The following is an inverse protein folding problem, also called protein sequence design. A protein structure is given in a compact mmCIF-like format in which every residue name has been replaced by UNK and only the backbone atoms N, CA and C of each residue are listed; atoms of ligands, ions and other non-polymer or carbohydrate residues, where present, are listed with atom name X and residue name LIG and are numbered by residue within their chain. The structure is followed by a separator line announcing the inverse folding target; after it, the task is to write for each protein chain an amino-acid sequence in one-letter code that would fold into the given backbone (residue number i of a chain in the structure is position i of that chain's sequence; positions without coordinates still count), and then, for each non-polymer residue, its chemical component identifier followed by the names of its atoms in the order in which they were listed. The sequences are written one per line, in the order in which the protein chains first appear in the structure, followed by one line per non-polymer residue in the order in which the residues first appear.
data_IF_039944943294
#
_entry.id   IF_039944943294
#
_cell.length_a   1.000
_cell.length_b   1.000
_cell.length_c   1.000
_cell.angle_alpha   90.00
_cell.angle_beta   90.00
_cell.angle_gamma   90.00
#
_symmetry.space_group_name_H-M   'P 1'
#
loop_
_entity.id
_entity.type
_entity.pdbx_description
1 polymer ?
#
# COMPACT_ATOMS: atom_id res chain seq x y z
N UNK A 1 20.29 24.22 -20.06
CA UNK A 1 19.14 23.44 -20.62
C UNK A 1 18.74 23.20 -18.86
N UNK A 2 17.51 23.45 -18.12
CA UNK A 2 16.87 23.38 -17.14
C UNK A 2 16.31 22.43 -17.06
N UNK A 3 16.94 21.10 -16.17
CA UNK A 3 16.25 19.76 -16.50
C UNK A 3 15.28 20.13 -15.38
N UNK A 4 13.66 20.08 -16.04
CA UNK A 4 12.16 19.70 -15.41
C UNK A 4 12.55 18.65 -14.22
N UNK A 5 12.60 18.80 -13.26
CA UNK A 5 12.00 17.31 -12.22
C UNK A 5 10.53 17.21 -12.85
N UNK A 6 10.59 16.33 -13.54
CA UNK A 6 9.10 15.65 -13.89
C UNK A 6 8.22 15.58 -12.32
N UNK A 7 7.43 16.19 -11.86
CA UNK A 7 6.96 16.26 -10.72
C UNK A 7 6.12 14.61 -10.77
N UNK A 8 6.64 13.78 -9.83
CA UNK A 8 6.02 12.15 -9.62
C UNK A 8 4.99 12.13 -9.41
N UNK A 9 3.93 11.37 -10.43
CA UNK A 9 2.47 11.19 -10.04
C UNK A 9 2.11 10.38 -8.53
N UNK A 10 1.06 10.19 -8.48
CA UNK A 10 0.40 8.97 -7.58
C UNK A 10 0.64 7.54 -7.90
N UNK A 11 0.46 7.33 -9.35
CA UNK A 11 1.07 6.36 -9.69
C UNK A 11 2.50 5.77 -9.81
N UNK A 12 3.10 6.73 -10.12
CA UNK A 12 4.88 6.42 -9.64
C UNK A 12 4.75 5.79 -8.42
N UNK A 13 4.66 6.42 -7.26
CA UNK A 13 4.21 6.11 -5.92
C UNK A 13 4.02 4.88 -5.80
N UNK A 14 2.95 4.63 -5.97
CA UNK A 14 1.97 3.11 -5.98
C UNK A 14 3.11 2.22 -6.31
N UNK A 15 3.20 2.33 -7.62
CA UNK A 15 4.21 1.30 -8.81
C UNK A 15 5.81 1.15 -7.58
N UNK A 16 6.25 2.54 -7.12
CA UNK A 16 7.29 2.52 -6.28
C UNK A 16 7.40 1.69 -5.13
N UNK A 17 6.05 1.72 -4.15
CA UNK A 17 5.68 0.91 -3.17
C UNK A 17 5.28 -0.48 -3.83
N UNK A 18 4.87 -1.03 -4.93
CA UNK A 18 4.77 -2.49 -5.16
C UNK A 18 6.26 -2.67 -5.46
N UNK A 19 6.65 -2.06 -6.06
CA UNK A 19 7.74 -2.57 -6.43
C UNK A 19 9.52 -3.00 -5.64
N UNK A 20 8.67 -2.69 -4.33
CA UNK A 20 9.39 -2.56 -3.22
C UNK A 20 8.98 -3.85 -2.32
N UNK A 21 7.48 -4.17 -2.58
CA UNK A 21 6.92 -4.95 -1.99
C UNK A 21 7.76 -6.41 -1.55
N UNK A 22 7.73 -7.28 -1.05
CA UNK A 22 8.41 -8.57 -0.93
C UNK A 22 7.74 -9.66 -1.66
N UNK A 23 8.14 -10.47 -2.61
CA UNK A 23 7.52 -11.92 -3.22
C UNK A 23 6.23 -10.70 -4.08
N UNK A 24 6.61 -9.65 -4.99
CA UNK A 24 5.87 -9.08 -5.88
C UNK A 24 5.63 -10.25 -7.26
N UNK A 25 6.54 -10.71 -7.35
CA UNK A 25 6.48 -11.90 -8.41
C UNK A 25 5.42 -13.02 -8.13
N UNK A 26 5.10 -13.19 -7.44
CA UNK A 26 4.46 -14.20 -6.83
C UNK A 26 2.17 -13.27 -6.85
N UNK A 27 2.72 -12.75 -7.03
CA UNK A 27 1.01 -11.58 -6.94
C UNK A 27 0.33 -12.52 -8.12
N UNK A 28 -1.02 -12.90 -7.85
CA UNK A 28 -2.04 -13.51 -9.17
C UNK A 28 -2.12 -12.19 -10.07
N UNK A 29 -1.73 -11.00 -9.77
CA UNK A 29 -1.84 -9.50 -11.00
C UNK A 29 -0.13 -9.45 -11.31
N UNK A 30 -0.22 -8.90 -12.70
CA UNK A 30 0.86 -8.50 -13.01
C UNK A 30 1.28 -7.14 -12.79
N UNK A 31 1.42 -6.88 -11.30
CA UNK A 31 1.27 -5.67 -10.71
C UNK A 31 2.60 -4.68 -11.02
N UNK A 32 3.44 -4.84 -12.60
CA UNK A 32 4.41 -4.34 -13.56
C UNK A 32 3.47 -3.99 -14.74
N UNK A 33 2.89 -4.04 -15.09
CA UNK A 33 2.49 -4.17 -16.63
C UNK A 33 0.71 -3.42 -15.86
N UNK A 34 0.22 -3.85 -15.47
CA UNK A 34 -1.18 -3.68 -15.16
C UNK A 34 -1.97 -2.19 -14.95
N UNK A 35 -2.55 -1.73 -15.48
CA UNK A 35 -2.97 -0.48 -15.50
C UNK A 35 -3.53 0.63 -14.17
N UNK A 36 -3.21 1.51 -13.20
CA UNK A 36 -3.83 2.01 -12.11
C UNK A 36 -5.09 1.40 -12.05
N UNK A 37 -6.05 1.49 -13.06
CA UNK A 37 -7.69 1.06 -12.85
C UNK A 37 -7.43 -0.70 -12.93
N UNK A 38 -7.02 -1.22 -13.16
CA UNK A 38 -6.86 -2.44 -13.02
C UNK A 38 -6.11 -2.90 -11.72
N UNK A 39 -5.37 -2.03 -10.78
CA UNK A 39 -4.93 -2.45 -9.89
C UNK A 39 -6.20 -1.94 -8.63
N UNK A 40 -6.53 -0.96 -9.01
CA UNK A 40 -7.47 -0.72 -8.31
C UNK A 40 -8.73 -1.45 -8.14
N UNK A 41 -9.16 -1.76 -9.42
CA UNK A 41 -10.09 -3.12 -9.12
C UNK A 41 -9.78 -4.53 -8.95
N UNK A 42 -8.67 -4.66 -8.79
CA UNK A 42 -8.08 -6.00 -8.38
C UNK A 42 -8.11 -5.95 -6.92
N UNK A 43 -7.45 -4.97 -6.28
CA UNK A 43 -7.69 -4.53 -5.11
C UNK A 43 -8.55 -4.47 -4.13
N UNK A 44 -10.02 -4.29 -5.40
CA UNK A 44 -11.15 -4.03 -4.08
C UNK A 44 -11.79 -5.40 -4.65
N UNK A 45 -11.42 -6.42 -5.11
CA UNK A 45 -12.22 -7.77 -5.83
C UNK A 45 -11.02 -8.72 -4.62
N UNK A 46 -10.32 -8.08 -4.12
CA UNK A 46 -9.14 -8.63 -3.20
C UNK A 46 -8.71 -9.52 -4.15
N UNK A 47 -8.38 -9.58 -6.01
CA UNK A 47 -7.63 -10.55 -6.63
C UNK A 47 -6.06 -10.58 -6.68
N UNK A 48 -5.28 -9.86 -5.91
CA UNK A 48 -3.87 -10.06 -5.20
C UNK A 48 -3.50 -11.48 -4.51
N UNK A 49 -4.22 -11.88 -3.92
CA UNK A 49 -4.24 -12.96 -3.15
C UNK A 49 -3.65 -13.16 -1.69
N UNK A 50 -3.49 -11.34 -1.40
CA UNK A 50 -2.47 -10.63 -0.57
C UNK A 50 -3.26 -9.71 -0.24
N UNK A 51 -3.42 -9.56 0.73
CA UNK A 51 -4.66 -8.09 1.25
C UNK A 51 -3.23 -6.88 2.03
N UNK A 52 -2.47 -7.25 1.92
CA UNK A 52 -1.55 -5.82 2.41
C UNK A 52 -1.12 -5.47 0.48
N UNK A 53 -0.91 -5.95 -0.51
CA UNK A 53 -1.03 -5.58 -1.30
C UNK A 53 -2.29 -4.92 -1.73
N UNK A 54 -3.53 -5.40 -2.04
CA UNK A 54 -4.59 -4.57 -1.56
C UNK A 54 -5.16 -3.19 -0.52
N UNK A 55 -4.20 -3.84 0.39
CA UNK A 55 -4.08 -2.13 0.79
C UNK A 55 -2.99 -1.18 0.80
N UNK A 56 -2.15 -1.26 0.16
CA UNK A 56 -1.34 -0.64 -0.14
C UNK A 56 -2.07 0.23 -1.85
N UNK A 57 -2.51 -0.27 -2.62
CA UNK A 57 -2.89 0.26 -3.81
C UNK A 57 -4.00 1.31 -3.06
N UNK A 58 -5.06 0.66 -2.43
CA UNK A 58 -6.12 1.52 -2.38
C UNK A 58 -5.48 2.88 -1.32
N UNK A 59 -5.27 2.60 -0.22
CA UNK A 59 -4.95 3.80 0.76
C UNK A 59 -3.62 4.57 0.16
N UNK A 60 -2.83 4.05 -0.77
CA UNK A 60 -2.20 5.60 -1.50
C UNK A 60 -2.69 5.86 -2.40
N UNK A 61 -3.44 5.47 -3.11
CA UNK A 61 -4.13 6.02 -4.20
C UNK A 61 -5.57 7.18 -3.95
N UNK A 62 -6.38 6.72 -2.51
CA UNK A 62 -7.04 7.42 -1.98
C UNK A 62 -6.78 8.26 -1.04
N UNK A 63 -5.42 8.05 -0.38
CA UNK A 63 -5.09 8.82 0.76
C UNK A 63 -4.05 9.87 0.12
N UNK A 64 -3.64 9.70 -1.23
CA UNK A 64 -3.14 10.93 -2.11
C UNK A 64 -3.67 11.62 -2.57
N UNK A 65 -5.46 11.56 -2.22
CA UNK A 65 -6.43 12.05 -2.72
C UNK A 65 -6.62 14.25 -2.80
N UNK A 66 -6.77 15.13 -3.53
CA UNK A 66 -7.14 16.18 -2.86
C UNK A 66 -6.06 17.09 -2.83
N UNK A 67 -5.07 16.65 -1.87
CA UNK A 67 -4.59 17.30 -0.93
C UNK A 67 -2.99 17.68 -1.38
N UNK A 68 -2.68 17.49 -3.05
CA UNK A 68 -1.74 17.33 -3.11
C UNK A 68 -1.25 18.59 -4.45
N UNK A 69 -1.73 19.57 -4.26
CA UNK A 69 -0.76 20.56 -5.00
C UNK A 69 0.73 21.23 -4.48
N UNK A 70 1.21 20.05 -4.61
CA UNK A 70 3.08 20.23 -4.80
C UNK A 70 3.47 19.71 -3.47
N UNK A 71 4.67 18.79 -4.03
CA UNK A 71 5.90 18.90 -3.35
C UNK A 71 6.56 17.35 -2.47
N UNK A 72 5.51 17.35 -1.65
CA UNK A 72 5.41 16.85 -0.46
C UNK A 72 4.93 15.30 -0.22
N UNK A 73 4.46 14.77 -1.39
CA UNK A 73 3.83 13.81 -1.93
C UNK A 73 4.29 12.29 -1.59
N UNK A 74 6.25 12.40 -1.79
CA UNK A 74 6.94 11.14 -0.76
C UNK A 74 6.74 10.94 0.75
N UNK A 75 6.76 12.13 1.44
CA UNK A 75 6.78 12.11 2.97
C UNK A 75 5.29 12.08 3.82
N UNK A 76 4.37 12.49 3.05
CA UNK A 76 3.45 12.17 3.25
C UNK A 76 2.83 10.56 2.92
N UNK A 77 3.42 10.09 1.51
CA UNK A 77 3.02 8.43 1.08
C UNK A 77 3.19 7.44 2.31
N UNK A 78 5.08 7.45 2.91
CA UNK A 78 5.96 7.59 3.95
C UNK A 78 5.40 7.33 5.19
N UNK A 79 4.33 8.37 5.31
CA UNK A 79 3.93 8.26 6.67
C UNK A 79 2.79 7.75 6.47
N UNK A 80 1.57 7.73 5.88
CA UNK A 80 0.94 6.57 5.64
C UNK A 80 0.89 5.23 5.41
N UNK A 81 2.08 5.02 4.70
CA UNK A 81 3.25 3.35 5.10
C UNK A 81 3.36 3.20 6.89
N UNK A 82 4.02 3.87 7.32
CA UNK A 82 4.37 3.92 8.68
C UNK A 82 3.02 4.05 9.89
N UNK A 83 1.93 4.51 9.39
CA UNK A 83 0.91 4.33 10.44
C UNK A 83 0.27 2.87 9.63
N UNK A 84 -0.32 2.61 8.68
CA UNK A 84 -0.03 1.43 8.02
C UNK A 84 0.09 0.37 9.05
N UNK A 85 1.68 0.55 9.07
CA UNK A 85 2.48 -0.85 9.42
C UNK A 85 1.73 -0.85 10.80
N UNK A 86 2.38 0.41 11.56
CA UNK A 86 1.76 0.01 13.05
C UNK A 86 0.53 -0.56 13.17
N UNK A 87 -0.95 0.28 12.44
CA UNK A 87 -2.04 -0.54 12.82
C UNK A 87 -2.12 -2.16 12.58
N UNK A 88 -1.52 -2.48 11.62
CA UNK A 88 -1.61 -3.90 11.16
C UNK A 88 -0.76 -4.53 12.15
N UNK A 89 0.81 -3.88 12.95
CA UNK A 89 1.38 -4.54 14.04
C UNK A 89 0.45 -4.60 15.17
N UNK A 90 -0.23 -3.96 15.13
CA UNK A 90 -1.65 -3.89 16.40
C UNK A 90 -2.65 -4.89 16.33
N UNK A 91 -2.89 -4.87 14.67
CA UNK A 91 -4.02 -6.15 14.70
C UNK A 91 -3.57 -7.39 15.15
N UNK A 92 -2.53 -7.49 14.38
CA UNK A 92 -1.59 -8.82 14.39
C UNK A 92 -1.38 -9.22 15.68
N UNK A 93 -0.90 -8.05 16.62
CA UNK A 93 -0.79 -8.07 18.17
C UNK A 93 -1.90 -8.79 18.93
N UNK A 94 -3.42 -7.94 18.34
CA UNK A 94 -4.44 -8.09 19.47
C UNK A 94 -4.95 -9.73 18.65
N UNK A 95 -4.78 -10.33 17.36
CA UNK A 95 -4.80 -11.75 17.59
C UNK A 95 -4.52 -12.33 18.00
N UNK A 96 -2.58 -12.17 18.15
CA UNK A 96 -2.48 -13.64 18.73
C UNK A 96 -2.51 -13.75 20.36
N UNK A 97 -3.07 -12.37 21.07
CA UNK A 97 -3.39 -12.27 22.13
C UNK A 97 -4.99 -13.02 22.13
N UNK A 98 -5.37 -12.94 21.33
CA UNK A 98 -7.01 -13.60 21.27
C UNK A 98 -7.09 -14.85 21.08
N UNK A 99 -5.81 -15.95 21.04
CA UNK A 99 -5.54 -17.05 20.30
C UNK A 99 -5.25 -17.50 21.41
N UNK A 100 -4.92 -17.02 22.83
CA UNK A 100 -4.52 -17.63 24.11
C UNK A 100 -5.61 -17.05 25.27
N UNK A 101 -6.21 -18.46 25.25
CA UNK A 101 -7.27 -18.19 26.65
C UNK A 101 -6.16 -18.59 27.68
N UNK A 102 -5.97 -18.12 28.91
CA UNK A 102 -5.55 -18.48 29.80
C UNK A 102 -6.32 -19.69 30.54
N UNK A 103 -5.67 -20.79 30.75
CA UNK A 103 -6.54 -21.95 31.27
C UNK A 103 -6.62 -21.68 32.26
N UNK A 104 -7.60 -21.60 32.94
CA UNK A 104 -7.80 -21.45 34.51
C UNK A 104 -7.88 -22.92 35.02
N UNK A 105 -6.53 -23.00 35.05
CA UNK A 105 -6.59 -23.94 36.65
C UNK A 105 -7.53 -24.02 38.06
#
# INVERSE_FOLDING_TARGET
MTGMKRERTKEDIIRAALRAYPDTDMLAVDVENAGMDELLEAAAANEFGDTLVSFIVTELYEGTGDSLGRRDDFRLAAKLMERAAKDLKSVAGALKKSSYPPRRQ
#
